data_IF_275981402552
#
_entry.id   IF_275981402552
#
_cell.length_a   1.000
_cell.length_b   1.000
_cell.length_c   1.000
_cell.angle_alpha   90.00
_cell.angle_beta   90.00
_cell.angle_gamma   90.00
#
_symmetry.space_group_name_H-M   'P 1'
#
loop_
_entity.id
_entity.type
_entity.pdbx_description
1 polymer ?
#
# COMPACT_ATOMS: atom_id res chain seq x y z
N UNK A 1 10.77 49.73 -61.11
CA UNK A 1 9.70 49.89 -60.77
C UNK A 1 9.80 49.16 -59.81
N UNK A 2 8.77 50.20 -58.96
CA UNK A 2 8.94 50.16 -57.03
C UNK A 2 7.49 49.16 -56.84
N UNK A 3 7.42 48.42 -55.51
CA UNK A 3 7.97 47.88 -54.13
C UNK A 3 7.46 46.62 -54.21
N UNK A 4 7.63 46.29 -52.63
CA UNK A 4 6.71 45.50 -51.64
C UNK A 4 7.53 44.79 -50.79
N UNK A 5 7.84 44.81 -49.81
CA UNK A 5 6.79 44.96 -48.53
C UNK A 5 6.60 43.41 -47.70
N UNK A 6 7.34 43.39 -46.66
CA UNK A 6 7.11 42.49 -45.65
C UNK A 6 5.61 41.35 -45.42
N UNK A 7 5.75 40.63 -44.87
CA UNK A 7 4.59 39.93 -43.79
C UNK A 7 5.07 38.34 -43.37
N UNK A 8 5.45 37.79 -42.49
CA UNK A 8 4.96 36.22 -41.99
C UNK A 8 5.87 35.09 -42.15
N UNK A 9 5.99 34.18 -41.60
CA UNK A 9 5.80 33.84 -40.38
C UNK A 9 6.23 32.19 -40.38
N UNK A 10 7.34 31.93 -39.53
CA UNK A 10 7.84 30.32 -39.28
C UNK A 10 6.91 29.19 -39.87
N UNK A 11 7.49 28.08 -40.71
CA UNK A 11 6.62 26.88 -39.76
C UNK A 11 7.89 26.04 -40.21
N UNK A 12 8.35 25.36 -39.14
CA UNK A 12 8.87 24.15 -38.71
C UNK A 12 9.44 23.03 -39.64
N UNK A 13 11.18 23.39 -39.03
CA UNK A 13 12.04 21.93 -39.17
C UNK A 13 11.86 20.99 -37.86
N UNK A 14 11.09 19.49 -38.86
CA UNK A 14 11.67 18.77 -38.82
C UNK A 14 12.43 17.90 -37.75
N UNK A 15 12.21 16.96 -37.42
CA UNK A 15 12.77 15.31 -36.76
C UNK A 15 12.60 15.37 -35.11
N UNK A 16 11.62 14.17 -34.75
CA UNK A 16 12.09 12.85 -34.33
C UNK A 16 12.76 13.38 -33.17
N UNK A 17 11.87 12.98 -31.97
CA UNK A 17 12.41 12.54 -30.32
C UNK A 17 11.69 11.43 -30.33
N UNK A 18 12.21 10.28 -29.77
CA UNK A 18 12.19 8.93 -29.32
C UNK A 18 10.85 9.49 -28.54
N UNK A 19 9.62 8.59 -28.68
CA UNK A 19 8.63 7.89 -27.91
C UNK A 19 9.23 7.05 -26.90
N UNK A 20 9.47 8.39 -25.78
CA UNK A 20 9.80 7.82 -24.31
C UNK A 20 8.55 6.58 -23.93
N UNK A 21 9.50 5.20 -23.37
CA UNK A 21 7.98 4.21 -22.67
C UNK A 21 7.63 4.78 -21.49
N UNK A 22 7.95 5.91 -21.19
CA UNK A 22 8.28 6.30 -19.45
C UNK A 22 6.71 7.20 -18.74
N UNK A 23 5.78 7.34 -19.82
CA UNK A 23 4.76 7.62 -19.11
C UNK A 23 3.91 6.33 -18.78
N UNK A 24 4.37 5.18 -17.90
CA UNK A 24 3.23 4.88 -16.76
C UNK A 24 1.98 5.41 -16.32
N UNK A 25 0.80 5.20 -16.51
CA UNK A 25 -0.10 5.80 -15.06
C UNK A 25 -0.25 5.30 -14.50
N UNK A 26 0.72 5.80 -13.37
CA UNK A 26 1.20 5.28 -11.92
C UNK A 26 -0.68 6.11 -10.99
N UNK A 27 -1.07 5.33 -10.63
CA UNK A 27 -2.26 5.20 -9.88
C UNK A 27 -3.35 4.23 -10.39
N UNK A 28 -3.62 3.74 -11.42
CA UNK A 28 -4.04 2.20 -12.25
C UNK A 28 -2.79 1.36 -11.52
N UNK A 29 -3.18 0.28 -11.42
CA UNK A 29 -2.31 -1.13 -11.97
C UNK A 29 -1.62 -1.59 -12.64
N UNK A 30 -0.45 -1.23 -13.38
CA UNK A 30 -0.24 -1.49 -14.60
C UNK A 30 -0.77 -2.65 -14.87
N UNK A 31 -1.22 -2.99 -16.19
CA UNK A 31 -1.46 -4.49 -16.74
C UNK A 31 -0.77 -5.70 -16.68
N UNK A 32 -0.85 -6.57 -16.15
CA UNK A 32 -0.14 -7.59 -16.08
C UNK A 32 0.36 -8.17 -17.13
N UNK A 33 0.13 -7.90 -18.07
CA UNK A 33 0.74 -8.44 -19.59
C UNK A 33 1.97 -7.31 -20.02
N UNK A 34 1.52 -6.31 -20.03
CA UNK A 34 2.22 -4.66 -20.48
C UNK A 34 3.51 -4.69 -19.39
N UNK A 35 3.40 -5.51 -18.39
CA UNK A 35 5.14 -5.19 -17.47
C UNK A 35 5.75 -6.66 -17.08
N UNK A 36 6.94 -6.84 -17.72
CA UNK A 36 7.55 -8.14 -17.96
C UNK A 36 8.36 -8.12 -16.26
N UNK A 37 8.24 -6.77 -15.79
CA UNK A 37 9.13 -7.14 -14.73
C UNK A 37 7.99 -7.85 -13.43
N UNK A 38 9.09 -8.19 -12.22
CA UNK A 38 8.35 -8.33 -10.82
C UNK A 38 7.71 -7.01 -10.26
N UNK A 39 6.46 -7.36 -9.87
CA UNK A 39 5.68 -6.38 -9.20
C UNK A 39 5.42 -6.40 -7.52
N UNK A 40 5.42 -6.07 -6.35
CA UNK A 40 4.86 -6.06 -5.60
C UNK A 40 4.43 -4.40 -5.12
N UNK A 41 2.99 -4.37 -4.68
CA UNK A 41 1.86 -3.46 -4.40
C UNK A 41 1.20 -3.76 -3.15
N UNK A 42 1.18 -2.70 -2.80
CA UNK A 42 0.04 -2.45 -1.13
C UNK A 42 -0.58 -1.58 -1.32
N UNK A 43 -1.59 -1.88 -0.94
CA UNK A 43 -3.42 -1.30 -1.08
C UNK A 43 -3.71 -1.33 0.08
N UNK A 44 -4.45 -0.41 0.58
CA UNK A 44 -5.71 0.14 1.57
C UNK A 44 -7.08 0.74 1.26
N UNK A 45 -7.91 0.35 1.47
CA UNK A 45 -9.48 1.38 0.85
C UNK A 45 -10.19 1.44 2.40
N UNK A 46 -10.96 2.21 2.87
CA UNK A 46 -11.29 2.65 3.55
C UNK A 46 -12.81 1.63 3.89
N UNK A 47 -13.15 1.21 4.65
CA UNK A 47 -13.89 -0.10 4.87
C UNK A 47 -15.67 1.23 5.05
N UNK A 48 -16.44 0.19 4.76
CA UNK A 48 -17.88 0.75 4.42
C UNK A 48 -18.39 1.22 5.46
N UNK A 49 -19.22 2.33 4.90
CA UNK A 49 -20.37 2.88 6.18
C UNK A 49 -19.11 3.37 7.40
N UNK A 50 -19.72 3.54 8.26
CA UNK A 50 -19.59 4.72 9.48
C UNK A 50 -17.87 4.06 10.02
N UNK A 51 -17.66 2.71 10.05
CA UNK A 51 -16.26 1.77 9.96
C UNK A 51 -14.93 3.16 8.93
N UNK A 52 -15.72 3.17 8.39
CA UNK A 52 -14.51 3.97 6.90
C UNK A 52 -14.22 5.20 7.45
N UNK A 53 -14.62 5.40 8.53
CA UNK A 53 -14.22 6.87 9.10
C UNK A 53 -12.94 6.73 10.28
N UNK A 54 -12.89 5.01 10.65
CA UNK A 54 -12.12 5.01 11.89
C UNK A 54 -10.87 3.85 10.70
N UNK A 55 -11.59 2.92 10.11
CA UNK A 55 -10.48 1.78 9.29
C UNK A 55 -10.42 1.72 8.06
N UNK A 56 -9.04 1.58 7.73
CA UNK A 56 -8.84 0.88 6.58
C UNK A 56 -8.98 -0.65 6.52
N UNK A 57 -9.12 -1.46 5.20
CA UNK A 57 -9.18 -2.73 4.46
C UNK A 57 -7.70 -2.87 3.99
N UNK A 58 -6.57 -3.75 4.47
CA UNK A 58 -5.41 -3.34 3.39
C UNK A 58 -5.28 -4.92 2.66
N UNK A 59 -4.21 -4.99 1.54
CA UNK A 59 -3.96 -6.14 0.96
C UNK A 59 -2.54 -5.93 0.76
N UNK A 60 -2.00 -6.88 0.08
CA UNK A 60 -0.65 -6.88 -0.57
C UNK A 60 -0.65 -7.90 -2.18
N UNK A 61 -0.70 -7.15 -2.96
CA UNK A 61 -0.57 -7.94 -4.50
C UNK A 61 0.91 -8.36 -5.01
N UNK A 62 1.13 -9.41 -5.02
CA UNK A 62 2.27 -9.80 -5.54
C UNK A 62 2.02 -9.91 -7.63
N UNK A 63 3.25 -10.02 -8.76
CA UNK A 63 2.96 -10.41 -9.66
C UNK A 63 4.83 -10.94 -10.07
N UNK A 64 5.27 -11.93 -9.95
CA UNK A 64 6.62 -12.42 -10.47
C UNK A 64 6.49 -12.11 -11.61
N UNK A 65 7.98 -11.59 -12.08
CA UNK A 65 8.56 -11.63 -13.69
C UNK A 65 8.09 -12.25 -14.57
N UNK A 66 7.52 -12.02 -15.83
CA UNK A 66 6.61 -12.40 -16.82
C UNK A 66 5.50 -12.97 -16.33
N UNK A 67 4.82 -13.02 -15.01
CA UNK A 67 3.26 -13.45 -14.97
C UNK A 67 2.53 -12.71 -15.57
N UNK A 68 1.59 -13.35 -15.96
CA UNK A 68 0.36 -12.74 -16.71
C UNK A 68 -1.07 -12.25 -15.52
N UNK A 69 -0.88 -12.20 -14.36
CA UNK A 69 -1.78 -12.00 -13.38
C UNK A 69 -1.08 -11.60 -12.05
N UNK A 70 -1.69 -10.76 -11.39
CA UNK A 70 -1.80 -10.49 -9.82
C UNK A 70 -1.70 -11.76 -8.75
N UNK A 71 -1.41 -11.60 -7.90
CA UNK A 71 -2.02 -12.95 -6.81
C UNK A 71 -1.94 -11.56 -5.90
N UNK A 72 -3.02 -11.80 -4.94
CA UNK A 72 -3.86 -10.69 -3.93
C UNK A 72 -3.54 -11.52 -2.84
N UNK A 73 -3.23 -11.09 -1.87
CA UNK A 73 -3.15 -11.81 -0.06
C UNK A 73 -3.93 -10.52 0.73
N UNK A 74 -4.99 -11.36 1.50
CA UNK A 74 -5.44 -10.25 2.39
C UNK A 74 -6.23 -11.20 3.24
N UNK A 75 -6.70 -10.80 4.26
CA UNK A 75 -7.63 -11.33 5.31
C UNK A 75 -8.99 -10.30 5.26
N UNK A 76 -10.24 -11.67 5.50
CA UNK A 76 -11.61 -11.41 5.36
C UNK A 76 -12.01 -11.92 6.16
N UNK A 77 -12.62 -11.24 7.03
CA UNK A 77 -13.22 -11.30 8.43
C UNK A 77 -14.81 -12.98 8.01
N UNK A 78 -15.45 -12.17 7.01
CA UNK A 78 -16.59 -12.90 7.44
C UNK A 78 -17.02 -14.54 6.51
N UNK A 79 -15.56 -14.09 5.86
CA UNK A 79 -15.11 -16.11 5.39
C UNK A 79 -15.65 -17.08 6.03
N UNK A 80 -15.03 -16.93 7.49
CA UNK A 80 -14.70 -17.80 8.40
C UNK A 80 -16.60 -18.13 9.16
N UNK A 81 -17.54 -17.78 8.03
CA UNK A 81 -18.97 -18.22 8.27
C UNK A 81 -18.88 -19.60 7.03
N UNK A 82 -17.85 -19.63 5.93
CA UNK A 82 -17.92 -20.75 5.40
C UNK A 82 -16.78 -21.48 4.83
N UNK A 83 -15.85 -20.78 5.61
CA UNK A 83 -14.29 -21.15 5.30
C UNK A 83 -13.07 -21.10 7.06
N UNK A 84 -12.34 -22.47 6.56
CA UNK A 84 -11.82 -21.95 8.08
C UNK A 84 -10.83 -21.21 7.58
N UNK A 85 -10.35 -20.65 6.61
CA UNK A 85 -9.40 -19.62 6.43
C UNK A 85 -10.15 -18.19 6.36
N UNK A 86 -9.32 -17.06 7.32
CA UNK A 86 -9.71 -15.84 6.62
C UNK A 86 -9.06 -15.13 6.05
N UNK A 87 -7.73 -16.13 5.83
CA UNK A 87 -6.56 -15.40 4.42
C UNK A 87 -7.20 -15.79 2.98
N UNK A 88 -7.16 -14.89 2.31
CA UNK A 88 -7.49 -15.48 1.01
C UNK A 88 -6.16 -15.14 0.03
N UNK A 89 -6.08 -16.31 -0.73
CA UNK A 89 -4.93 -15.89 -1.96
C UNK A 89 -5.67 -16.06 -3.32
N UNK A 90 -5.68 -15.34 -4.21
CA UNK A 90 -6.23 -15.55 -5.57
C UNK A 90 -5.44 -14.70 -6.64
N UNK A 91 -6.16 -15.19 -7.81
CA UNK A 91 -5.81 -14.28 -9.06
C UNK A 91 -6.99 -13.03 -8.74
N UNK A 92 -6.60 -11.63 -8.86
CA UNK A 92 -7.08 -10.38 -9.07
C UNK A 92 -6.60 -9.17 -9.90
N UNK A 93 -7.37 -8.01 -10.27
CA UNK A 93 -6.56 -6.95 -10.36
C UNK A 93 -6.77 -6.45 -9.00
N UNK A 94 -5.69 -5.45 -8.77
CA UNK A 94 -5.00 -4.82 -7.06
C UNK A 94 -5.80 -3.97 -6.69
N UNK A 95 -5.88 -3.02 -7.94
CA UNK A 95 -6.52 -1.94 -6.96
C UNK A 95 -7.53 -1.59 -7.62
N UNK A 96 -8.82 -2.91 -7.76
CA UNK A 96 -9.67 -2.77 -7.94
C UNK A 96 -10.82 -2.51 -6.55
N UNK A 97 -11.90 -1.78 -6.61
CA UNK A 97 -12.76 -1.60 -5.62
C UNK A 97 -12.66 -1.95 -4.95
N UNK A 98 -12.60 -1.84 -3.14
CA UNK A 98 -12.82 -2.24 -2.33
C UNK A 98 -14.43 -2.01 -1.70
N UNK A 99 -15.17 -3.12 -2.00
CA UNK A 99 -16.60 -2.61 -1.49
C UNK A 99 -17.55 -1.49 -1.80
N UNK A 100 -16.67 -0.37 -2.84
CA UNK A 100 -17.01 0.46 -3.58
C UNK A 100 -15.79 1.37 -3.10
N UNK A 101 -14.75 0.96 -2.50
CA UNK A 101 -14.52 2.43 -1.75
C UNK A 101 -12.61 2.59 -2.60
N UNK A 102 -12.47 3.31 -3.51
CA UNK A 102 -11.10 3.41 -4.14
C UNK A 102 -10.03 3.12 -3.26
N UNK A 103 -9.31 2.29 -3.63
CA UNK A 103 -7.79 2.19 -3.21
C UNK A 103 -6.92 2.70 -3.46
N UNK A 104 -6.05 3.08 -2.45
CA UNK A 104 -4.62 3.69 -2.17
C UNK A 104 -3.64 2.72 -2.04
N UNK A 105 -2.37 3.42 -3.12
CA UNK A 105 -1.15 2.50 -2.87
C UNK A 105 -0.19 3.28 -1.99
N UNK A 106 0.18 2.26 -0.95
CA UNK A 106 1.19 2.84 -0.13
C UNK A 106 2.53 2.68 -0.30
N UNK A 107 2.98 1.22 -1.14
CA UNK A 107 3.92 0.75 -1.38
C UNK A 107 3.70 0.45 -3.15
N UNK A 108 5.08 0.91 -3.99
CA UNK A 108 5.25 -0.27 -5.35
C UNK A 108 6.99 -0.76 -5.49
N UNK A 109 7.38 -1.97 -5.31
CA UNK A 109 8.63 -2.09 -5.71
C UNK A 109 8.52 -2.96 -7.19
N UNK A 110 9.06 -2.66 -8.19
CA UNK A 110 9.18 -2.90 -9.15
C UNK A 110 11.17 -3.56 -9.52
N UNK A 111 10.98 -4.80 -10.49
CA UNK A 111 12.49 -4.63 -10.93
C UNK A 111 13.26 -6.14 -10.74
N UNK A 112 14.77 -5.61 -10.43
CA UNK A 112 15.90 -6.85 -10.04
C UNK A 112 15.09 -7.16 -8.90
N UNK A 113 15.26 -8.20 -8.11
CA UNK A 113 15.00 -8.20 -6.81
C UNK A 113 13.92 -8.29 -6.39
N UNK A 114 12.81 -7.85 -6.72
CA UNK A 114 11.69 -8.34 -6.62
C UNK A 114 11.00 -9.62 -6.30
N UNK A 115 11.11 -10.59 -7.20
CA UNK A 115 10.66 -12.11 -7.14
C UNK A 115 11.27 -12.64 -5.77
N UNK A 116 12.19 -12.05 -5.31
CA UNK A 116 12.95 -12.64 -4.09
C UNK A 116 11.91 -12.28 -2.98
N UNK A 117 11.53 -10.75 -2.74
CA UNK A 117 10.27 -10.43 -2.25
C UNK A 117 9.28 -11.27 -2.32
N UNK A 118 8.87 -11.46 -3.42
CA UNK A 118 7.63 -12.01 -3.86
C UNK A 118 7.71 -13.46 -3.17
N UNK A 119 8.51 -14.08 -2.91
CA UNK A 119 8.71 -15.75 -2.49
C UNK A 119 8.74 -15.51 -0.71
N UNK A 120 9.05 -14.25 -0.33
CA UNK A 120 9.26 -14.45 1.09
C UNK A 120 7.84 -13.77 1.84
N UNK A 121 6.83 -12.66 0.89
CA UNK A 121 5.62 -12.58 1.07
C UNK A 121 4.45 -13.62 0.62
N UNK A 122 5.36 -14.68 0.01
CA UNK A 122 4.15 -15.76 0.06
C UNK A 122 4.34 -16.77 1.21
N UNK A 123 5.76 -16.89 1.82
CA UNK A 123 5.89 -17.38 2.61
C UNK A 123 5.63 -16.84 4.36
N UNK A 124 5.27 -15.26 4.31
CA UNK A 124 5.38 -15.31 4.75
C UNK A 124 3.64 -15.12 5.63
N UNK A 125 2.61 -15.17 4.17
CA UNK A 125 1.72 -14.92 4.20
C UNK A 125 0.94 -16.80 4.80
N UNK A 126 1.82 -17.56 4.18
CA UNK A 126 1.18 -18.99 4.55
C UNK A 126 1.61 -19.41 6.02
N UNK A 127 2.69 -18.61 6.53
CA UNK A 127 2.84 -18.60 7.92
C UNK A 127 2.00 -17.87 8.78
N UNK A 128 1.06 -17.09 8.31
CA UNK A 128 0.65 -16.07 8.96
C UNK A 128 -0.34 -17.07 10.52
N UNK A 129 -0.22 -16.31 11.78
CA UNK A 129 -1.18 -17.32 13.03
C UNK A 129 -1.90 -17.43 12.85
N UNK A 130 -2.44 -16.23 12.44
CA UNK A 130 -4.41 -16.01 12.38
C UNK A 130 -4.87 -16.11 11.52
N UNK A 131 -4.89 -17.25 10.54
CA UNK A 131 -5.54 -17.33 8.97
C UNK A 131 -6.85 -17.75 9.48
N UNK A 132 -7.10 -18.55 10.43
CA UNK A 132 -8.47 -18.98 11.14
C UNK A 132 -9.23 -18.11 12.09
N UNK A 133 -8.62 -17.36 12.48
CA UNK A 133 -9.28 -16.05 13.52
C UNK A 133 -9.45 -14.85 13.09
N UNK A 134 -10.14 -13.75 13.46
CA UNK A 134 -10.50 -12.60 12.61
C UNK A 134 -11.12 -11.86 14.25
N UNK A 135 -10.65 -10.57 14.55
CA UNK A 135 -11.48 -9.63 15.30
C UNK A 135 -10.53 -8.51 15.06
N UNK A 136 -11.82 -7.67 14.85
CA UNK A 136 -12.15 -6.24 14.11
C UNK A 136 -11.39 -5.46 14.85
N UNK A 137 -11.77 -5.47 15.97
CA UNK A 137 -10.56 -4.22 17.00
C UNK A 137 -10.17 -5.35 18.16
N UNK A 138 -9.53 -4.74 19.07
CA UNK A 138 -8.16 -4.31 18.20
C UNK A 138 -7.07 -5.26 17.08
N UNK A 139 -7.81 -6.31 16.88
CA UNK A 139 -6.71 -7.47 16.24
C UNK A 139 -6.90 -8.85 16.80
N UNK A 140 -6.82 -9.46 15.54
CA UNK A 140 -6.16 -9.77 14.67
C UNK A 140 -6.72 -9.53 13.58
N UNK A 141 -6.46 -8.71 12.33
CA UNK A 141 -7.41 -8.44 11.36
C UNK A 141 -6.38 -8.07 9.70
N UNK A 142 -7.43 -7.87 8.61
CA UNK A 142 -6.58 -7.37 7.67
C UNK A 142 -5.12 -6.59 8.02
N UNK A 143 -5.16 -5.27 8.98
CA UNK A 143 -4.08 -4.51 8.96
C UNK A 143 -3.28 -5.39 9.89
N UNK A 144 -3.66 -6.38 10.64
CA UNK A 144 -2.63 -6.83 11.73
C UNK A 144 -1.66 -7.92 10.68
N UNK A 145 -2.69 -8.96 9.44
CA UNK A 145 -2.16 -9.35 8.89
C UNK A 145 -1.20 -8.72 7.56
N UNK A 146 -1.28 -7.32 6.77
CA UNK A 146 -0.18 -6.70 6.36
C UNK A 146 0.28 -6.18 7.27
N UNK A 147 0.66 -5.55 8.39
CA UNK A 147 1.94 -5.85 9.29
C UNK A 147 2.43 -6.41 9.46
N UNK A 148 1.95 -7.75 9.52
CA UNK A 148 2.61 -9.14 9.62
C UNK A 148 3.65 -9.21 8.49
N UNK A 149 3.49 -9.27 7.26
CA UNK A 149 4.11 -9.21 6.28
C UNK A 149 5.44 -8.17 5.84
N UNK A 150 5.03 -7.05 6.05
CA UNK A 150 5.99 -5.71 6.73
C UNK A 150 7.10 -6.34 7.46
N UNK A 151 6.83 -6.71 8.87
CA UNK A 151 8.25 -7.21 9.60
C UNK A 151 8.99 -8.45 9.12
N UNK A 152 8.10 -9.27 8.17
CA UNK A 152 8.76 -10.58 7.55
C UNK A 152 9.41 -9.98 6.55
N UNK A 153 9.15 -8.88 5.70
CA UNK A 153 9.87 -8.14 4.44
C UNK A 153 9.79 -6.41 4.67
N UNK A 154 10.89 -6.22 5.54
CA UNK A 154 11.17 -4.93 5.71
C UNK A 154 11.92 -3.76 5.02
N UNK A 155 12.28 -4.50 3.68
CA UNK A 155 12.86 -4.07 2.22
C UNK A 155 11.18 -3.45 1.72
N UNK A 156 10.29 -3.68 1.84
CA UNK A 156 9.03 -3.02 1.43
C UNK A 156 8.74 -1.86 1.95
N UNK A 157 9.33 -1.58 3.68
CA UNK A 157 9.26 0.02 3.58
C UNK A 157 7.84 0.76 3.94
N UNK A 158 7.32 -0.43 4.23
CA UNK A 158 6.04 -0.14 4.35
C UNK A 158 5.43 0.65 5.69
N UNK A 159 4.84 1.71 5.57
CA UNK A 159 4.63 2.61 6.56
C UNK A 159 2.88 2.77 6.10
N UNK A 160 2.18 1.93 6.90
CA UNK A 160 0.72 1.47 7.25
C UNK A 160 0.24 2.99 7.61
N UNK A 161 -0.96 3.49 7.24
CA UNK A 161 -1.62 4.61 8.02
C UNK A 161 -2.48 4.85 9.23
N UNK A 162 -2.21 5.96 10.36
CA UNK A 162 -3.29 6.12 11.25
C UNK A 162 -4.13 5.35 11.41
N UNK A 163 -5.08 5.17 10.12
CA UNK A 163 -6.01 4.11 9.94
C UNK A 163 -6.46 2.67 9.63
N UNK A 164 -5.28 2.82 9.60
CA UNK A 164 -4.65 0.93 9.90
C UNK A 164 -5.25 0.47 10.81
N UNK A 165 -6.46 0.55 11.41
CA UNK A 165 -6.68 -0.26 13.40
C UNK A 165 -6.33 -1.71 12.86
N UNK A 166 -5.13 -2.15 14.22
CA UNK A 166 -4.90 -3.41 14.10
C UNK A 166 -3.61 -4.12 13.76
N UNK A 167 -2.94 -2.84 12.80
CA UNK A 167 -1.32 -2.71 12.57
C UNK A 167 -0.50 -2.89 14.03
N UNK A 168 -1.05 -2.63 15.12
CA UNK A 168 -0.07 -2.43 16.31
C UNK A 168 -0.05 -3.74 16.74
N UNK A 169 -1.44 -4.59 16.52
CA UNK A 169 -1.58 -5.98 17.26
C UNK A 169 -0.44 -6.82 17.07
N UNK A 170 -0.05 -7.41 18.67
CA UNK A 170 1.14 -8.63 18.57
C UNK A 170 0.71 -9.70 19.30
N UNK A 171 -0.66 -9.77 19.69
CA UNK A 171 -1.03 -11.37 19.88
C UNK A 171 -0.61 -11.13 21.71
N UNK A 172 0.14 -12.36 22.36
CA UNK A 172 0.36 -12.71 23.26
C UNK A 172 1.87 -11.62 23.81
N UNK A 173 2.16 -11.48 22.22
CA UNK A 173 3.99 -10.75 22.62
C UNK A 173 3.63 -9.43 22.95
N UNK A 174 4.53 -8.69 23.36
CA UNK A 174 4.40 -7.23 24.05
C UNK A 174 5.42 -6.30 23.10
N UNK A 175 6.45 -7.12 22.49
CA UNK A 175 7.77 -6.29 21.76
C UNK A 175 8.05 -6.99 20.61
N UNK A 176 8.08 -6.52 19.46
CA UNK A 176 8.53 -6.43 17.98
C UNK A 176 9.23 -5.26 17.40
N UNK A 177 9.74 -5.12 16.24
CA UNK A 177 9.82 -4.26 15.05
C UNK A 177 8.57 -3.75 15.15
N UNK A 178 8.48 -2.71 14.78
CA UNK A 178 7.38 -1.55 14.30
C UNK A 178 6.58 -2.31 13.08
N UNK A 179 5.59 -1.91 12.74
CA UNK A 179 4.91 -2.30 11.84
C UNK A 179 5.38 -2.40 9.96
N UNK A 180 6.20 -1.53 10.31
CA UNK A 180 7.17 -1.43 9.24
C UNK A 180 8.49 -2.44 8.89
N UNK A 181 8.47 -2.98 9.88
CA UNK A 181 9.15 -4.15 9.64
C UNK A 181 10.87 -3.40 10.31
N UNK A 182 11.17 -2.18 10.99
CA UNK A 182 11.91 -1.66 10.83
C UNK A 182 12.06 -0.92 12.61
N UNK A 183 13.11 -0.63 13.09
CA UNK A 183 12.82 -0.46 14.26
C UNK A 183 12.55 -1.08 15.67
N UNK A 184 11.57 -0.25 16.47
CA UNK A 184 11.16 -0.69 17.69
C UNK A 184 10.01 -0.64 18.18
N UNK A 185 8.88 -1.66 18.80
CA UNK A 185 7.45 -1.57 19.11
C UNK A 185 6.95 -1.99 20.48
N UNK A 186 6.90 -1.52 21.47
CA UNK A 186 6.00 -1.73 22.45
C UNK A 186 4.69 -1.73 22.08
N UNK A 187 4.08 -3.04 22.52
CA UNK A 187 2.38 -2.92 22.63
C UNK A 187 1.50 -3.85 23.24
N UNK A 188 0.86 -3.27 24.13
CA UNK A 188 -0.42 -4.38 24.82
C UNK A 188 -1.42 -4.51 23.87
N UNK A 189 -1.29 -5.88 23.59
CA UNK A 189 -2.29 -6.19 22.88
C UNK A 189 -3.08 -5.54 21.46
N UNK A 190 -2.34 -4.50 21.02
CA UNK A 190 -3.02 -3.69 19.74
C UNK A 190 -3.47 -2.39 20.56
N UNK A 191 -3.36 -2.18 22.02
CA UNK A 191 -4.34 -1.13 23.10
C UNK A 191 -3.37 -0.01 23.36
N UNK A 192 -2.35 -0.59 23.76
CA UNK A 192 -1.29 0.54 24.31
C UNK A 192 -0.11 0.32 23.73
N UNK A 193 0.68 1.01 23.42
CA UNK A 193 1.57 1.31 22.72
C UNK A 193 2.77 2.13 22.02
N UNK A 194 3.72 2.18 21.91
CA UNK A 194 4.54 2.78 21.31
C UNK A 194 5.82 2.48 19.70
N UNK A 195 5.74 3.05 19.03
CA UNK A 195 6.34 2.39 17.89
C UNK A 195 7.75 3.42 17.33
N UNK A 196 8.97 3.36 16.97
CA UNK A 196 9.37 4.09 16.64
C UNK A 196 10.68 3.45 15.70
N UNK A 197 10.66 3.93 14.35
CA UNK A 197 11.20 3.64 13.53
C UNK A 197 11.55 4.98 12.59
N UNK A 198 12.74 4.46 11.25
CA UNK A 198 12.86 5.66 10.50
C UNK A 198 12.14 5.41 8.94
N UNK A 199 11.44 4.40 9.04
CA UNK A 199 10.18 4.45 8.36
C UNK A 199 8.89 4.86 8.72
N UNK A 200 8.46 4.30 10.27
CA UNK A 200 7.22 4.91 10.47
C UNK A 200 6.98 6.31 11.61
N UNK A 201 8.37 6.34 11.69
CA UNK A 201 8.62 7.67 12.41
C UNK A 201 8.75 7.18 14.16
N UNK A 202 7.81 8.11 14.76
CA UNK A 202 7.01 7.97 16.53
C UNK A 202 6.01 8.21 16.42
N UNK A 203 5.39 6.57 17.03
CA UNK A 203 4.14 6.73 17.36
C UNK A 203 3.62 6.36 18.53
N UNK A 204 2.15 6.43 19.01
CA UNK A 204 1.52 6.45 20.20
C UNK A 204 0.77 5.68 19.40
N UNK A 205 -0.33 4.28 20.10
CA UNK A 205 -1.26 4.18 20.20
C UNK A 205 -1.86 4.07 21.47
N UNK A 206 -3.37 4.53 21.07
CA UNK A 206 -4.21 4.43 22.33
C UNK A 206 -5.58 3.72 21.98
N UNK A 207 -5.97 2.92 22.35
CA UNK A 207 -7.00 2.55 22.15
C UNK A 207 -7.36 1.84 20.84
N UNK A 208 -6.06 1.59 20.31
CA UNK A 208 -6.31 1.76 18.57
C UNK A 208 -6.14 2.29 17.47
N UNK A 209 -5.95 4.00 18.45
CA UNK A 209 -6.00 5.09 17.62
C UNK A 209 -4.73 5.29 17.79
N UNK A 210 -3.93 5.50 16.61
CA UNK A 210 -2.86 5.65 16.51
C UNK A 210 -1.96 7.29 15.99
N UNK A 211 -1.35 8.19 16.74
CA UNK A 211 -0.80 9.45 17.16
C UNK A 211 0.26 9.26 16.17
N UNK A 212 0.91 10.15 15.36
CA UNK A 212 2.16 10.13 15.17
C UNK A 212 2.80 11.03 14.08
N UNK A 213 4.56 11.46 14.54
CA UNK A 213 5.25 12.05 13.33
C UNK A 213 5.81 11.63 12.58
N UNK A 214 5.89 11.53 12.03
CA UNK A 214 6.62 10.63 10.43
C UNK A 214 7.57 11.20 9.63
N UNK A 215 8.34 11.16 8.87
CA UNK A 215 9.60 11.86 7.76
C UNK A 215 8.57 12.84 6.91
N UNK A 216 7.14 12.17 6.65
CA UNK A 216 6.42 12.58 5.62
C UNK A 216 5.22 13.80 6.77
N UNK A 217 5.00 14.28 7.57
CA UNK A 217 4.03 14.48 8.19
C UNK A 217 3.73 14.04 9.43
N UNK A 218 2.19 14.41 9.69
CA UNK A 218 1.38 14.19 11.35
C UNK A 218 0.75 13.34 10.89
N UNK A 219 0.49 12.30 11.73
CA UNK A 219 -0.54 10.60 11.62
C UNK A 219 -1.07 11.27 12.59
N UNK A 220 -2.63 11.30 11.84
CA UNK A 220 -3.71 11.04 12.92
C UNK A 220 -4.53 10.43 13.23
N UNK A 221 -5.49 9.83 13.81
CA UNK A 221 -6.49 8.74 13.77
C UNK A 221 -7.54 9.68 12.76
N UNK A 222 -8.48 8.62 12.27
CA UNK A 222 -9.28 9.39 11.25
C UNK A 222 -9.46 10.15 9.93
N UNK A 223 -7.94 11.00 10.39
CA UNK A 223 -7.96 11.58 8.97
C UNK A 223 -6.71 11.01 8.43
N UNK A 224 -6.08 10.20 8.84
CA UNK A 224 -4.42 9.31 8.17
C UNK A 224 -3.38 10.62 8.55
N UNK A 225 -2.66 10.50 6.77
CA UNK A 225 -1.67 11.72 7.18
C UNK A 225 -2.12 13.09 6.56
N UNK A 226 -1.29 13.94 7.25
CA UNK A 226 -1.07 14.96 6.88
C UNK A 226 -0.19 15.50 7.18
N UNK A 227 0.28 16.05 6.03
CA UNK A 227 2.34 16.74 5.58
C UNK A 227 2.17 16.11 3.96
N UNK A 228 3.77 16.17 3.49
CA UNK A 228 4.14 16.27 1.99
C UNK A 228 3.57 14.65 1.50
N UNK A 229 2.90 14.19 0.96
CA UNK A 229 2.95 12.88 0.17
C UNK A 229 4.34 12.22 -0.09
N UNK A 230 4.18 10.75 0.25
CA UNK A 230 5.61 10.13 0.04
C UNK A 230 5.92 10.10 -1.43
N UNK A 231 7.13 9.88 -1.94
CA UNK A 231 7.74 9.66 -3.17
C UNK A 231 6.88 8.79 -4.00
N UNK A 232 6.31 7.54 -3.56
CA UNK A 232 5.28 7.18 -4.15
C UNK A 232 3.47 7.07 -4.26
N UNK A 233 3.04 8.01 -3.29
CA UNK A 233 2.00 8.57 -2.99
C UNK A 233 2.02 10.23 -4.05
N UNK A 234 3.06 10.74 -3.85
CA UNK A 234 2.93 12.21 -4.72
C UNK A 234 3.31 11.74 -6.15
N UNK A 235 3.52 10.39 -6.83
CA UNK A 235 3.26 10.15 -7.94
C UNK A 235 2.02 9.31 -8.11
N UNK A 236 1.22 8.78 -7.57
CA UNK A 236 -0.06 8.39 -7.80
C UNK A 236 -1.35 9.40 -7.75
N UNK A 237 -1.14 10.85 -7.18
CA UNK A 237 -1.71 12.09 -7.35
C UNK A 237 -2.19 12.56 -8.63
N UNK A 238 -0.78 12.40 -9.70
CA UNK A 238 -0.41 13.15 -10.69
C UNK A 238 -1.85 11.80 -11.71
N UNK A 239 -3.20 12.36 -11.67
CA UNK A 239 -4.01 12.62 -13.05
C UNK A 239 -4.43 14.06 -13.61
N UNK A 240 -4.30 14.59 -14.34
CA UNK A 240 -4.81 15.93 -14.86
C UNK A 240 -6.59 15.75 -14.80
N UNK A 241 -7.21 16.61 -14.28
CA UNK A 241 -8.33 16.78 -14.93
C UNK A 241 -8.47 17.54 -15.72
N UNK A 242 -8.96 16.47 -16.55
CA UNK A 242 -9.38 16.68 -18.00
C UNK A 242 -10.86 16.64 -17.96
N UNK A 243 -11.29 18.31 -18.96
CA UNK A 243 -12.79 18.37 -18.56
C UNK A 243 -13.33 17.78 -20.03
#
# INVERSE_FOLDING_TARGET
MRPMSARSALRTLILAAIASPWLADWGAAAEPRDTAQAVVQVYGARARGVKGWFAVHTWVAVKPSDATAYTVYEVIGWRLRWSDSALVVRARQPDAPWFGSKPELYVEKRGPGVDELIKRIDKAARDYPYAQEYTLWPGPNSNTFTAWIARHVPELELDLPATAIGKDYLGSTVFAAAPSGSGFQFSLAGLLGIAASGVDGLELNLLGLNFGVGPCGLKLPLLGRLGTPRLGEAIATKKPLER
#
